data_IF_058006976799
#
_entry.id   IF_058006976799
#
_cell.length_a   1.000
_cell.length_b   1.000
_cell.length_c   1.000
_cell.angle_alpha   90.00
_cell.angle_beta   90.00
_cell.angle_gamma   90.00
#
_symmetry.space_group_name_H-M   'P 1'
#
loop_
_entity.id
_entity.type
_entity.pdbx_description
1 polymer ?
#
# COMPACT_ATOMS: atom_id res chain seq x y z
N UNK A 1 -7.67 18.10 47.75
CA UNK A 1 -8.96 18.47 47.23
C UNK A 1 -9.37 17.59 45.69
N UNK A 2 -10.43 16.82 46.28
CA UNK A 2 -10.82 15.86 45.41
C UNK A 2 -12.28 16.25 43.79
N UNK A 3 -12.25 16.42 42.89
CA UNK A 3 -12.97 16.55 42.29
C UNK A 3 -13.04 15.82 40.89
N UNK A 4 -13.90 14.62 40.79
CA UNK A 4 -13.86 13.75 39.07
C UNK A 4 -15.33 14.59 38.36
N UNK A 5 -15.04 14.55 37.33
CA UNK A 5 -16.20 15.18 36.07
C UNK A 5 -16.13 13.99 34.82
N UNK A 6 -16.37 13.09 34.87
CA UNK A 6 -17.79 12.56 33.90
C UNK A 6 -17.78 12.98 32.63
N UNK A 7 -17.12 11.29 32.15
CA UNK A 7 -16.96 10.76 30.72
C UNK A 7 -18.87 10.98 30.10
N UNK A 8 -19.08 11.45 29.12
CA UNK A 8 -20.35 11.85 28.01
C UNK A 8 -20.51 10.24 27.32
N UNK A 9 -21.86 9.78 27.74
CA UNK A 9 -22.57 8.45 27.25
C UNK A 9 -22.38 8.37 25.94
N UNK A 10 -22.36 7.09 25.58
CA UNK A 10 -22.86 6.33 24.24
C UNK A 10 -23.91 6.06 23.88
N UNK A 11 -24.93 6.51 22.55
CA UNK A 11 -26.48 6.59 22.20
C UNK A 11 -26.03 5.37 21.58
N UNK A 12 -26.73 4.56 21.67
CA UNK A 12 -26.97 3.36 20.46
C UNK A 12 -27.95 3.47 20.11
N UNK A 13 -28.71 4.11 18.60
CA UNK A 13 -29.57 4.09 18.19
C UNK A 13 -30.09 2.64 17.47
N UNK A 14 -30.86 1.76 18.11
CA UNK A 14 -31.41 0.29 17.62
C UNK A 14 -32.74 0.69 16.51
N UNK A 15 -32.28 0.73 15.38
CA UNK A 15 -33.85 0.66 14.25
C UNK A 15 -33.92 -0.53 14.10
N UNK A 16 -34.71 -1.08 14.68
CA UNK A 16 -35.64 -2.31 13.89
C UNK A 16 -36.70 -2.05 12.99
N UNK A 17 -36.51 -3.16 11.93
CA UNK A 17 -37.28 -3.14 10.99
C UNK A 17 -37.93 -4.39 10.76
N UNK A 18 -39.20 -4.13 11.10
CA UNK A 18 -39.74 -5.96 11.09
C UNK A 18 -40.98 -5.22 9.90
N UNK A 19 -40.97 -6.97 8.75
CA UNK A 19 -42.27 -7.45 8.30
C UNK A 19 -42.92 -6.47 7.05
N UNK A 20 -42.92 -7.31 6.14
CA UNK A 20 -44.43 -7.75 5.45
C UNK A 20 -43.75 -9.09 4.60
N UNK A 21 -44.52 -10.17 4.58
CA UNK A 21 -44.45 -11.08 3.92
C UNK A 21 -46.00 -11.10 2.96
N UNK A 22 -45.96 -11.24 1.86
CA UNK A 22 -47.09 -12.01 1.12
C UNK A 22 -46.04 -12.45 -0.14
N UNK A 23 -46.28 -13.84 -0.45
CA UNK A 23 -47.52 -15.15 -0.94
C UNK A 23 -47.97 -14.79 -2.11
N UNK A 24 -47.45 -16.93 -2.42
CA UNK A 24 -48.61 -16.59 -3.24
C UNK A 24 -48.23 -17.13 -4.82
N UNK A 25 -48.53 -18.40 -5.64
CA UNK A 25 -48.62 -18.39 -6.70
C UNK A 25 -47.73 -19.69 -7.51
N UNK A 26 -48.58 -20.43 -7.54
CA UNK A 26 -48.06 -22.12 -7.75
C UNK A 26 -48.73 -22.64 -9.18
N UNK A 27 -47.86 -23.56 -9.83
CA UNK A 27 -48.23 -24.82 -11.21
C UNK A 27 -48.49 -24.12 -12.37
N UNK A 28 -48.12 -24.87 -13.23
CA UNK A 28 -48.66 -25.25 -14.42
C UNK A 28 -47.61 -26.19 -15.54
N UNK A 29 -48.67 -27.23 -15.18
CA UNK A 29 -48.64 -28.60 -15.89
C UNK A 29 -49.45 -28.61 -16.98
N UNK A 30 -48.74 -29.03 -18.48
CA UNK A 30 -49.76 -29.13 -19.23
C UNK A 30 -48.44 -29.54 -20.65
N UNK A 31 -48.20 -31.08 -20.88
CA UNK A 31 -49.28 -31.99 -21.39
C UNK A 31 -48.73 -32.20 -22.77
N UNK A 32 -48.06 -32.93 -22.95
CA UNK A 32 -47.69 -34.03 -24.68
C UNK A 32 -48.76 -33.45 -25.59
N UNK A 33 -48.44 -33.71 -27.12
CA UNK A 33 -49.67 -33.97 -28.31
C UNK A 33 -48.43 -34.41 -29.06
N UNK A 34 -48.24 -35.78 -28.94
CA UNK A 34 -47.60 -36.75 -30.42
C UNK A 34 -48.80 -36.28 -31.40
N UNK A 35 -47.93 -36.44 -32.80
CA UNK A 35 -48.84 -36.90 -33.82
C UNK A 35 -47.29 -37.53 -34.76
N UNK A 36 -48.07 -38.95 -34.92
CA UNK A 36 -47.20 -40.26 -35.82
C UNK A 36 -47.79 -40.35 -37.08
N UNK A 37 -46.59 -40.18 -38.14
CA UNK A 37 -46.84 -41.08 -39.31
C UNK A 37 -45.91 -40.74 -40.32
N UNK A 38 -44.95 -41.31 -40.77
CA UNK A 38 -44.84 -42.18 -41.66
C UNK A 38 -44.85 -41.69 -43.56
N UNK A 39 -43.80 -41.88 -44.19
CA UNK A 39 -42.64 -42.96 -44.32
C UNK A 39 -42.50 -42.41 -46.10
N UNK A 40 -40.48 -42.83 -46.06
CA UNK A 40 -39.72 -42.87 -47.02
C UNK A 40 -40.03 -42.96 -48.57
N UNK A 41 -38.94 -42.80 -49.45
CA UNK A 41 -37.71 -42.82 -49.27
C UNK A 41 -37.00 -41.52 -50.65
N UNK A 42 -35.43 -41.82 -50.03
CA UNK A 42 -34.47 -41.17 -51.66
C UNK A 42 -34.21 -39.98 -52.00
N UNK A 43 -32.96 -39.39 -51.47
CA UNK A 43 -32.19 -38.80 -52.82
C UNK A 43 -30.89 -37.97 -51.70
N UNK A 44 -29.68 -38.51 -51.69
CA UNK A 44 -28.74 -38.18 -51.16
C UNK A 44 -28.17 -36.72 -52.27
N UNK A 45 -27.81 -35.58 -51.65
CA UNK A 45 -26.97 -34.12 -51.88
C UNK A 45 -26.89 -33.77 -50.97
N UNK A 46 -25.44 -33.74 -50.23
CA UNK A 46 -24.56 -32.33 -49.78
C UNK A 46 -24.58 -32.00 -48.25
N UNK A 47 -24.21 -32.36 -47.42
CA UNK A 47 -23.91 -31.77 -46.26
C UNK A 47 -23.14 -30.34 -46.08
N UNK A 48 -23.38 -29.20 -46.12
CA UNK A 48 -22.78 -28.21 -46.10
C UNK A 48 -22.98 -27.50 -45.00
N UNK A 49 -21.56 -27.61 -44.23
CA UNK A 49 -20.45 -27.18 -43.36
C UNK A 49 -21.22 -26.11 -42.90
N UNK A 50 -22.44 -25.27 -42.13
CA UNK A 50 -22.34 -24.29 -41.60
C UNK A 50 -20.80 -23.52 -41.05
N UNK A 51 -20.27 -22.28 -41.78
CA UNK A 51 -19.28 -21.99 -41.19
C UNK A 51 -19.89 -21.30 -39.43
N UNK A 52 -19.34 -22.25 -38.78
CA UNK A 52 -19.26 -21.98 -37.04
C UNK A 52 -18.71 -20.41 -37.16
N UNK A 53 -19.76 -19.98 -36.56
CA UNK A 53 -19.34 -18.03 -36.45
C UNK A 53 -17.94 -18.38 -35.03
N UNK A 54 -16.84 -18.32 -35.49
CA UNK A 54 -16.23 -17.62 -34.25
C UNK A 54 -16.77 -16.89 -33.04
N UNK A 55 -16.79 -16.94 -31.85
CA UNK A 55 -17.48 -16.34 -31.08
C UNK A 55 -16.33 -15.30 -30.96
N UNK A 56 -16.13 -14.40 -30.81
CA UNK A 56 -15.05 -13.15 -30.52
C UNK A 56 -14.96 -13.99 -29.06
N UNK A 57 -14.11 -13.45 -28.22
CA UNK A 57 -13.72 -13.76 -26.81
C UNK A 57 -14.22 -12.44 -26.26
N UNK A 58 -15.28 -12.74 -25.55
CA UNK A 58 -16.18 -11.70 -24.55
C UNK A 58 -15.29 -10.62 -24.11
N UNK A 59 -15.19 -9.47 -24.28
CA UNK A 59 -14.64 -8.21 -23.19
C UNK A 59 -14.28 -8.76 -21.90
N UNK A 60 -12.99 -8.83 -21.76
CA UNK A 60 -12.62 -9.23 -20.24
C UNK A 60 -12.72 -8.24 -19.07
N UNK A 61 -13.79 -8.80 -18.15
CA UNK A 61 -14.26 -7.79 -17.24
C UNK A 61 -12.94 -7.07 -16.76
N UNK A 62 -13.23 -5.46 -16.52
CA UNK A 62 -11.92 -5.10 -16.11
C UNK A 62 -11.91 -5.02 -14.46
N UNK A 63 -10.84 -5.16 -14.30
CA UNK A 63 -10.82 -5.10 -12.84
C UNK A 63 -9.86 -3.91 -11.91
N UNK A 64 -10.56 -3.36 -11.18
CA UNK A 64 -9.74 -2.00 -10.51
C UNK A 64 -8.96 -2.26 -9.63
N UNK A 65 -7.34 -3.03 -9.46
CA UNK A 65 -7.10 -3.03 -8.21
C UNK A 65 -6.52 -2.03 -7.49
N UNK A 66 -7.16 -2.00 -5.94
CA UNK A 66 -6.34 -0.80 -5.15
C UNK A 66 -5.49 -1.56 -4.00
N UNK A 67 -4.51 -0.57 -3.80
CA UNK A 67 -3.08 -1.09 -3.50
C UNK A 67 -3.07 0.30 -2.47
N UNK A 68 -2.89 -0.21 -1.12
CA UNK A 68 -2.79 0.92 -0.23
C UNK A 68 -0.67 0.59 -0.11
N UNK A 69 -0.05 1.53 -0.41
CA UNK A 69 1.70 1.96 -0.55
C UNK A 69 1.97 2.44 0.71
N UNK A 70 2.90 2.30 0.93
CA UNK A 70 4.13 3.02 1.53
C UNK A 70 4.24 4.47 0.56
N UNK A 71 4.22 5.68 1.03
CA UNK A 71 4.90 6.87 0.33
C UNK A 71 6.74 6.65 -0.36
N UNK A 72 7.08 6.22 0.55
CA UNK A 72 8.29 6.00 -0.29
C UNK A 72 8.74 5.00 -1.55
N UNK A 73 7.70 4.02 -1.75
CA UNK A 73 7.33 3.49 -2.74
C UNK A 73 6.24 3.86 -3.89
N UNK A 74 6.41 5.30 -3.98
CA UNK A 74 5.27 6.00 -5.17
C UNK A 74 5.94 5.90 -6.80
N UNK A 75 7.50 6.36 -6.61
CA UNK A 75 8.10 6.28 -7.86
C UNK A 75 8.41 4.55 -8.76
N UNK A 76 8.82 3.38 -7.86
CA UNK A 76 9.07 2.69 -7.97
C UNK A 76 7.58 1.81 -8.72
N UNK A 77 6.92 1.66 -7.89
CA UNK A 77 5.48 0.94 -8.33
C UNK A 77 4.47 1.83 -9.46
N UNK A 78 5.00 3.36 -9.63
CA UNK A 78 4.13 3.71 -10.73
C UNK A 78 5.08 3.48 -11.97
N UNK A 79 6.26 2.89 -12.13
CA UNK A 79 6.83 2.10 -13.09
C UNK A 79 6.56 0.69 -12.94
N UNK A 80 6.35 -0.26 -11.86
CA UNK A 80 5.94 -1.11 -12.28
C UNK A 80 4.29 -1.67 -12.60
N UNK A 81 3.79 -0.25 -12.11
CA UNK A 81 1.81 -0.11 -12.94
C UNK A 81 2.24 -0.15 -14.40
N UNK A 82 2.90 1.30 -14.91
CA UNK A 82 2.98 0.86 -16.33
C UNK A 82 3.35 -0.91 -17.24
N UNK A 83 4.46 -1.47 -16.71
CA UNK A 83 5.06 -2.20 -17.47
C UNK A 83 3.57 -3.81 -16.65
N UNK A 84 3.16 -3.44 -15.93
CA UNK A 84 1.95 -4.84 -15.42
C UNK A 84 0.74 -4.39 -16.12
N UNK A 85 0.28 -3.37 -16.42
CA UNK A 85 -0.93 -2.76 -17.32
C UNK A 85 -1.31 -2.92 -18.49
N UNK A 86 0.48 -2.84 -18.90
CA UNK A 86 0.54 -3.56 -20.57
C UNK A 86 0.53 -4.86 -20.76
N UNK A 87 1.18 -5.62 -19.85
CA UNK A 87 1.04 -7.05 -19.71
C UNK A 87 -0.42 -7.60 -19.70
N UNK A 88 -1.65 -6.35 -19.17
CA UNK A 88 -2.61 -7.08 -18.17
C UNK A 88 -3.74 -6.01 -18.84
N UNK A 89 -4.41 -5.74 -19.89
CA UNK A 89 -4.60 -4.74 -20.35
C UNK A 89 -6.34 -4.84 -19.78
N UNK A 90 -7.01 -5.74 -18.90
CA UNK A 90 -7.97 -5.95 -18.40
C UNK A 90 -7.55 -5.60 -16.59
N UNK A 91 -6.66 -5.50 -16.18
CA UNK A 91 -6.19 -4.82 -14.99
C UNK A 91 -5.94 -3.04 -14.61
N UNK A 92 -6.39 -2.92 -13.84
CA UNK A 92 -6.29 -1.48 -13.39
C UNK A 92 -5.63 -1.14 -12.01
N UNK A 93 -4.22 -0.70 -11.89
CA UNK A 93 -3.66 -0.51 -10.69
C UNK A 93 -3.69 0.55 -9.89
N UNK A 94 -4.96 1.30 -8.69
CA UNK A 94 -4.89 2.49 -8.32
C UNK A 94 -4.35 2.64 -7.03
N UNK A 95 -3.56 3.55 -6.56
CA UNK A 95 -2.22 3.78 -5.12
C UNK A 95 -3.27 4.29 -4.72
N UNK A 96 -3.14 4.07 -3.06
CA UNK A 96 -3.39 4.90 -2.03
C UNK A 96 -2.04 4.96 -1.18
N UNK A 97 -1.62 6.10 -1.53
CA UNK A 97 -0.11 5.99 -1.52
C UNK A 97 -0.19 7.31 0.33
N UNK A 98 0.75 6.61 1.30
CA UNK A 98 0.68 7.33 2.54
C UNK A 98 1.57 6.88 3.43
N UNK A 99 1.54 7.61 4.77
CA UNK A 99 2.04 6.67 5.90
C UNK A 99 1.64 5.38 6.08
N UNK A 100 2.52 4.36 6.52
CA UNK A 100 1.60 2.62 6.53
C UNK A 100 1.26 3.18 7.89
N UNK A 101 1.39 3.83 8.94
CA UNK A 101 0.78 3.65 10.12
C UNK A 101 -0.72 4.20 9.75
N UNK A 102 -0.73 5.05 8.89
CA UNK A 102 -2.01 5.51 8.48
C UNK A 102 -3.41 4.91 8.12
N UNK A 103 -2.14 4.56 6.79
CA UNK A 103 -3.19 3.52 5.70
C UNK A 103 -3.17 2.18 6.01
N UNK A 104 -2.83 1.64 7.46
CA UNK A 104 -2.98 0.41 8.17
C UNK A 104 -4.12 0.76 8.77
N UNK A 105 -4.13 1.97 9.70
CA UNK A 105 -5.69 2.46 10.38
C UNK A 105 -6.89 3.01 9.30
N UNK A 106 -6.23 2.84 8.06
CA UNK A 106 -7.35 2.75 7.33
C UNK A 106 -8.15 1.63 6.78
N UNK A 107 -7.16 0.00 6.55
CA UNK A 107 -7.71 -0.85 6.18
C UNK A 107 -8.28 -0.91 7.57
N UNK A 108 -8.07 -1.00 8.95
CA UNK A 108 -8.73 -1.63 10.48
C UNK A 108 -10.17 -0.71 10.36
N UNK A 109 -10.26 0.31 9.76
CA UNK A 109 -11.60 1.50 9.34
C UNK A 109 -12.34 0.55 8.46
N UNK A 110 -11.81 -0.61 7.92
CA UNK A 110 -12.79 -0.53 6.14
C UNK A 110 -12.51 0.03 5.42
N UNK A 111 -11.31 0.64 4.89
CA UNK A 111 -11.20 1.24 3.80
C UNK A 111 -10.97 0.06 2.94
N UNK A 112 -11.48 0.18 1.70
CA UNK A 112 -10.99 -0.56 0.48
C UNK A 112 -9.18 -0.88 0.49
N UNK A 113 -8.94 -2.04 0.28
CA UNK A 113 -7.42 -2.26 -0.14
C UNK A 113 -7.55 -4.11 -0.78
N UNK A 114 -6.86 -4.24 -1.68
CA UNK A 114 -6.67 -5.61 -1.82
C UNK A 114 -4.87 -6.16 -1.91
N UNK A 115 -4.17 -5.14 -1.43
CA UNK A 115 -2.67 -5.20 -1.12
C UNK A 115 -2.71 -4.18 -0.38
N UNK A 116 -1.40 -4.21 0.88
CA UNK A 116 -0.89 -3.58 1.62
C UNK A 116 0.62 -4.01 1.69
N UNK A 117 1.18 -2.58 1.02
CA UNK A 117 2.66 -2.86 1.10
C UNK A 117 3.51 -1.59 1.94
N UNK A 118 3.57 -2.15 3.48
CA UNK A 118 4.39 -0.94 4.29
C UNK A 118 5.69 -0.96 4.40
N UNK A 119 6.19 0.42 5.16
CA UNK A 119 7.49 0.47 5.42
C UNK A 119 7.95 -0.31 6.75
N UNK A 120 7.18 -0.70 7.49
CA UNK A 120 7.47 -0.92 8.70
C UNK A 120 6.55 -2.51 9.03
N UNK A 121 7.54 -3.67 9.12
CA UNK A 121 6.99 -4.87 9.86
C UNK A 121 5.75 -4.48 11.06
N UNK A 122 6.34 -3.29 11.99
CA UNK A 122 4.92 -3.40 13.00
C UNK A 122 3.55 -2.72 12.21
N UNK A 123 3.63 -2.08 11.37
CA UNK A 123 2.08 -2.06 10.54
C UNK A 123 1.64 -3.19 9.96
N UNK A 124 2.28 -3.95 8.97
CA UNK A 124 1.96 -4.88 8.46
C UNK A 124 1.35 -6.26 9.61
N UNK A 125 2.10 -6.66 10.96
CA UNK A 125 1.86 -7.47 11.61
C UNK A 125 0.68 -7.18 12.43
N UNK A 126 0.39 -5.63 12.70
CA UNK A 126 -1.05 -5.45 13.15
C UNK A 126 -2.15 -5.76 12.94
N UNK A 127 -2.24 -5.50 11.01
CA UNK A 127 -3.53 -6.47 10.32
C UNK A 127 -3.29 -7.46 10.17
N UNK A 128 -1.99 -8.63 10.55
CA UNK A 128 -2.08 -9.81 10.86
C UNK A 128 -2.82 -10.41 11.95
N UNK A 129 -2.37 -9.50 13.33
CA UNK A 129 -3.10 -9.39 14.37
C UNK A 129 -4.49 -9.37 14.41
N UNK A 130 -4.80 -8.34 13.88
CA UNK A 130 -6.39 -7.99 13.62
C UNK A 130 -7.44 -8.55 12.65
N UNK A 131 -6.41 -9.82 11.79
CA UNK A 131 -6.91 -10.69 11.29
C UNK A 131 -7.55 -10.12 9.58
N UNK A 132 -7.14 -9.05 9.41
CA UNK A 132 -6.72 -8.67 8.17
C UNK A 132 -6.19 -9.00 7.43
N UNK A 133 -5.23 -9.32 7.36
CA UNK A 133 -4.13 -10.49 6.36
C UNK A 133 -3.92 -11.74 6.94
N UNK A 134 -3.97 -12.56 6.23
CA UNK A 134 -3.29 -14.26 6.45
C UNK A 134 -2.18 -14.36 6.87
N UNK A 135 -1.83 -15.19 7.68
CA UNK A 135 -0.77 -15.08 8.66
C UNK A 135 0.59 -15.59 6.99
N UNK A 136 -0.09 -16.25 6.39
CA UNK A 136 0.29 -17.32 4.68
C UNK A 136 0.28 -16.28 3.67
N UNK A 137 -0.49 -15.48 3.84
CA UNK A 137 -0.57 -14.25 2.60
C UNK A 137 0.35 -13.17 3.10
N UNK A 138 1.68 -13.17 3.11
CA UNK A 138 2.58 -11.80 3.79
C UNK A 138 4.18 -12.70 3.44
N UNK A 139 4.70 -11.70 2.90
CA UNK A 139 5.98 -11.66 3.49
C UNK A 139 7.04 -10.18 3.66
N UNK A 140 8.33 -10.37 3.66
CA UNK A 140 9.45 -9.48 3.48
C UNK A 140 9.68 -8.91 1.93
N UNK A 141 9.37 -8.22 1.45
CA UNK A 141 9.34 -7.74 -0.14
C UNK A 141 10.56 -7.15 0.07
N UNK A 142 11.15 -5.90 0.67
CA UNK A 142 12.33 -4.94 0.37
C UNK A 142 12.64 -4.74 1.35
N UNK A 143 13.67 -3.55 1.69
CA UNK A 143 14.70 -3.51 2.73
C UNK A 143 15.35 -2.22 2.20
N UNK A 144 15.88 -1.53 2.95
CA UNK A 144 15.95 0.25 3.32
C UNK A 144 16.84 0.93 4.06
N UNK A 145 17.47 2.31 4.08
CA UNK A 145 18.86 2.45 4.99
C UNK A 145 17.84 3.75 5.30
N UNK A 146 17.98 4.28 6.77
CA UNK A 146 17.61 5.18 6.63
C UNK A 146 18.80 6.43 6.77
N UNK A 147 18.60 7.75 6.40
CA UNK A 147 19.76 8.74 6.06
C UNK A 147 19.37 10.37 6.55
N UNK A 148 19.94 10.85 6.80
CA UNK A 148 19.82 12.47 6.89
C UNK A 148 19.98 13.18 5.58
N UNK A 149 19.12 14.22 4.94
CA UNK A 149 19.38 14.45 3.95
C UNK A 149 19.42 16.35 4.70
N UNK A 150 20.05 17.20 3.95
CA UNK A 150 20.06 18.51 3.41
C UNK A 150 19.86 19.04 2.78
N UNK A 151 19.07 19.85 2.24
CA UNK A 151 18.97 20.95 0.64
C UNK A 151 20.25 20.81 -0.12
N UNK A 152 20.45 20.29 -1.29
CA UNK A 152 21.78 20.69 -2.12
C UNK A 152 22.55 22.28 -2.11
N UNK A 153 22.11 23.29 -1.97
CA UNK A 153 22.92 24.39 -1.76
C UNK A 153 22.58 24.76 -0.36
N UNK A 154 22.39 23.89 0.85
CA UNK A 154 22.61 24.31 1.90
C UNK A 154 23.80 24.64 2.72
N UNK A 155 24.38 25.29 3.43
CA UNK A 155 25.71 25.72 3.58
C UNK A 155 25.79 24.74 4.81
N UNK A 156 24.78 23.90 5.83
CA UNK A 156 24.65 23.45 6.93
C UNK A 156 25.45 22.52 6.15
N UNK A 157 26.72 22.11 8.11
CA UNK A 157 27.74 21.02 7.75
C UNK A 157 26.93 19.51 8.89
N UNK A 158 26.59 18.73 8.15
CA UNK A 158 26.02 17.60 8.79
C UNK A 158 26.39 16.30 8.55
N UNK A 159 27.58 15.94 9.22
CA UNK A 159 28.03 14.60 8.70
C UNK A 159 28.17 13.45 9.45
N UNK A 160 27.35 13.56 10.95
CA UNK A 160 26.66 12.35 11.82
C UNK A 160 25.18 12.96 12.53
N UNK A 161 24.36 11.91 12.75
CA UNK A 161 23.51 12.49 13.60
C UNK A 161 24.02 13.26 14.76
N UNK A 162 25.04 13.12 15.42
CA UNK A 162 25.56 14.28 16.72
C UNK A 162 25.35 16.16 15.71
N UNK A 163 26.19 15.92 15.05
CA UNK A 163 25.96 17.22 14.32
C UNK A 163 24.27 18.26 14.81
N UNK A 164 23.22 17.07 14.47
CA UNK A 164 22.07 17.97 14.40
C UNK A 164 21.52 18.32 15.90
N UNK A 165 22.21 18.18 16.92
CA UNK A 165 22.44 18.81 18.10
C UNK A 165 23.45 20.53 18.18
N UNK A 166 24.06 20.78 17.41
CA UNK A 166 24.73 22.18 17.04
C UNK A 166 23.43 23.13 16.82
N UNK A 167 24.09 24.33 17.59
CA UNK A 167 23.14 25.54 17.75
C UNK A 167 22.70 26.41 15.99
N UNK A 168 24.02 25.83 15.31
CA UNK A 168 23.81 26.61 14.24
C UNK A 168 22.61 25.36 13.39
N UNK A 169 21.96 24.47 13.58
CA UNK A 169 21.35 23.74 13.07
C UNK A 169 20.02 24.20 13.29
N UNK A 170 19.23 24.90 12.48
CA UNK A 170 17.98 24.90 12.60
C UNK A 170 16.68 24.11 13.01
N UNK A 171 15.82 24.10 11.92
CA UNK A 171 14.66 22.81 11.74
C UNK A 171 15.02 21.62 11.56
N UNK A 172 14.53 20.67 11.86
CA UNK A 172 14.77 19.14 11.42
C UNK A 172 13.60 18.60 10.90
N UNK A 173 13.28 17.96 10.30
CA UNK A 173 11.95 17.73 9.56
C UNK A 173 12.19 15.67 9.83
N UNK A 174 10.83 15.92 10.15
CA UNK A 174 11.16 13.77 10.77
C UNK A 174 9.08 13.53 10.12
N UNK A 175 9.26 12.47 10.06
CA UNK A 175 8.05 11.71 9.80
C UNK A 175 6.99 11.72 11.21
N UNK A 176 5.41 12.02 11.05
CA UNK A 176 5.14 11.84 12.72
C UNK A 176 5.20 10.59 13.08
N UNK A 177 6.19 10.42 14.39
CA UNK A 177 6.67 8.78 14.79
C UNK A 177 5.50 7.90 14.84
N UNK A 178 4.46 8.51 15.34
CA UNK A 178 3.27 7.41 16.01
C UNK A 178 2.47 6.83 14.54
N UNK A 179 2.71 7.41 13.01
CA UNK A 179 2.08 6.83 11.80
C UNK A 179 2.81 6.54 11.14
N UNK A 180 3.85 7.45 11.31
CA UNK A 180 4.92 7.39 9.72
C UNK A 180 6.37 6.85 10.24
N UNK A 181 6.56 5.34 9.73
CA UNK A 181 7.81 4.59 9.69
C UNK A 181 9.10 5.54 9.84
N UNK A 182 9.30 5.78 8.75
CA UNK A 182 10.61 6.88 8.37
C UNK A 182 10.98 7.78 10.28
N UNK A 183 9.94 7.91 10.62
CA UNK A 183 10.02 9.19 11.79
C UNK A 183 9.94 8.78 12.58
N UNK A 184 9.28 7.22 12.76
CA UNK A 184 9.92 6.28 14.17
C UNK A 184 11.08 5.78 14.18
N UNK A 185 11.54 5.18 12.75
CA UNK A 185 13.05 4.79 12.95
C UNK A 185 13.96 6.34 12.92
N UNK A 186 13.64 7.27 12.62
CA UNK A 186 14.53 8.57 12.99
C UNK A 186 14.21 8.69 14.84
N UNK A 187 13.34 8.51 15.65
CA UNK A 187 13.11 8.44 16.62
C UNK A 187 14.17 7.93 17.87
N UNK A 188 13.52 6.25 16.83
CA UNK A 188 14.73 5.47 17.46
C UNK A 188 16.16 5.52 17.54
N UNK A 189 16.78 5.85 16.49
CA UNK A 189 18.07 6.59 16.44
C UNK A 189 18.75 7.63 17.45
N UNK A 190 17.51 8.70 16.99
CA UNK A 190 17.66 9.97 17.72
C UNK A 190 17.62 9.62 19.56
N UNK A 191 17.12 8.76 19.85
CA UNK A 191 16.65 7.90 21.08
C UNK A 191 18.42 7.23 21.47
N UNK A 192 18.58 6.44 20.55
CA UNK A 192 19.74 5.40 21.08
C UNK A 192 21.14 6.82 21.09
N UNK A 193 20.79 7.77 20.07
CA UNK A 193 22.17 9.11 19.87
C UNK A 193 21.53 10.04 21.37
N UNK A 194 20.74 9.40 22.21
CA UNK A 194 20.36 10.72 23.46
C UNK A 194 20.01 12.00 23.23
N UNK A 195 19.80 12.15 21.77
CA UNK A 195 19.44 13.26 21.00
C UNK A 195 17.44 13.89 21.11
N UNK A 196 17.21 12.53 21.08
CA UNK A 196 15.48 12.86 20.95
C UNK A 196 14.74 13.79 21.67
N UNK A 197 15.63 14.43 23.22
CA UNK A 197 14.08 15.18 24.36
C UNK A 197 15.38 16.70 23.99
N UNK A 198 16.27 16.21 23.28
CA UNK A 198 16.91 17.91 23.34
C UNK A 198 16.69 18.22 22.23
N UNK A 199 16.01 17.71 21.10
CA UNK A 199 15.60 18.21 19.57
C UNK A 199 14.30 18.37 19.64
N UNK A 200 13.49 18.07 20.72
CA UNK A 200 11.60 18.55 20.24
C UNK A 200 11.37 19.59 20.04
N UNK A 201 12.27 20.84 20.34
CA UNK A 201 11.90 21.84 19.73
C UNK A 201 12.41 22.58 18.45
N UNK A 202 13.09 21.44 17.76
CA UNK A 202 13.66 21.53 16.66
C UNK A 202 12.79 20.52 15.50
N UNK A 203 11.98 19.84 15.71
CA UNK A 203 11.42 19.06 15.24
C UNK A 203 10.47 19.56 14.26
N UNK A 204 10.17 19.45 13.06
CA UNK A 204 8.86 19.60 12.44
C UNK A 204 8.51 18.13 11.98
N UNK A 205 7.07 18.00 12.51
CA UNK A 205 6.35 16.99 12.31
C UNK A 205 6.09 16.62 10.65
N UNK A 206 5.63 15.54 9.88
CA UNK A 206 5.64 15.71 8.45
C UNK A 206 4.49 14.30 8.32
N UNK A 207 3.26 14.34 7.56
CA UNK A 207 2.28 13.31 7.56
C UNK A 207 2.81 12.02 7.01
N UNK A 208 4.22 12.38 6.02
CA UNK A 208 5.03 11.09 5.62
C UNK A 208 5.99 11.15 5.22
N UNK A 209 7.02 10.26 4.69
CA UNK A 209 8.55 10.54 4.32
C UNK A 209 8.62 11.39 3.52
N UNK A 210 7.70 11.47 2.67
CA UNK A 210 7.67 12.71 0.84
C UNK A 210 7.40 13.65 1.43
N UNK A 211 6.84 13.91 2.58
CA UNK A 211 6.51 15.28 3.06
C UNK A 211 7.87 16.22 3.47
N UNK A 212 8.54 15.05 4.27
CA UNK A 212 9.89 15.33 4.86
C UNK A 212 10.75 15.95 3.81
N UNK A 213 10.89 15.17 2.90
CA UNK A 213 11.70 15.34 1.93
C UNK A 213 11.25 16.64 1.16
N UNK A 214 10.20 16.86 0.80
CA UNK A 214 9.67 18.39 0.48
C UNK A 214 10.05 19.59 1.27
N UNK A 215 9.87 19.11 2.70
CA UNK A 215 9.93 20.44 3.51
C UNK A 215 11.99 21.06 3.39
N UNK A 216 12.69 19.90 3.03
CA UNK A 216 13.96 20.01 3.00
C UNK A 216 14.31 20.33 1.56
N UNK A 217 13.53 20.01 0.53
CA UNK A 217 13.98 20.79 -1.47
C UNK A 217 13.29 21.83 -1.44
N UNK A 218 12.64 22.34 -0.19
CA UNK A 218 12.24 23.79 -0.35
C UNK A 218 12.36 24.25 0.71
N UNK A 219 13.71 24.40 1.73
CA UNK A 219 14.38 24.75 2.24
C UNK A 219 13.49 25.51 3.84
N UNK A 220 12.43 24.75 4.02
CA UNK A 220 11.59 25.16 5.24
C UNK A 220 12.40 24.48 6.22
N UNK A 221 13.25 23.77 6.31
CA UNK A 221 14.23 23.22 7.11
C UNK A 221 15.54 23.03 6.77
N UNK A 222 16.33 22.42 7.94
CA UNK A 222 17.69 22.40 7.16
C UNK A 222 18.25 21.14 6.91
N UNK A 223 17.22 19.88 7.32
CA UNK A 223 17.33 18.89 7.53
C UNK A 223 16.16 17.95 8.17
N UNK A 224 16.48 16.71 7.36
CA UNK A 224 15.35 15.90 7.30
C UNK A 224 15.53 14.53 7.13
N UNK A 225 15.06 13.31 7.88
CA UNK A 225 15.19 12.07 8.04
C UNK A 225 14.46 11.53 7.06
N UNK A 226 15.01 10.88 5.97
CA UNK A 226 14.22 10.44 5.00
C UNK A 226 14.67 8.39 4.49
N UNK A 227 14.28 7.84 3.88
CA UNK A 227 15.10 6.80 3.36
C UNK A 227 15.78 7.36 2.32
N UNK A 228 17.08 6.44 2.31
CA UNK A 228 18.03 6.60 1.00
C UNK A 228 17.17 6.73 -0.42
N UNK A 229 16.67 5.61 -0.38
CA UNK A 229 15.59 5.48 -1.88
C UNK A 229 14.91 6.92 -2.15
N UNK A 230 14.29 7.82 -0.80
CA UNK A 230 13.22 9.07 -1.57
C UNK A 230 14.41 9.48 -1.33
N UNK A 231 15.78 9.91 -1.05
CA UNK A 231 16.77 11.03 -1.05
C UNK A 231 17.29 10.91 -2.57
N UNK A 232 17.37 9.57 -3.51
CA UNK A 232 17.68 9.25 -4.83
C UNK A 232 16.72 9.66 -5.51
N UNK A 233 15.25 9.96 -5.24
CA UNK A 233 14.62 10.45 -6.51
C UNK A 233 14.76 12.12 -6.46
N UNK A 234 15.71 12.95 -5.85
CA UNK A 234 15.45 14.31 -5.89
C UNK A 234 16.74 14.66 -5.81
N UNK A 235 17.02 16.01 -7.07
CA UNK A 235 18.62 16.50 -7.45
C UNK A 235 18.67 17.74 -6.07
N UNK A 236 17.36 17.87 -6.00
CA UNK A 236 17.58 19.05 -4.67
C UNK A 236 17.90 19.22 -3.12
N UNK A 237 18.37 18.16 -3.18
CA UNK A 237 18.58 17.37 -1.68
C UNK A 237 19.99 16.43 -2.14
N UNK A 238 20.65 16.57 -0.81
CA UNK A 238 22.03 15.64 -0.46
C UNK A 238 22.21 14.74 0.61
N UNK A 239 22.54 13.63 0.45
CA UNK A 239 22.31 12.73 1.64
C UNK A 239 23.79 12.68 2.14
N UNK A 240 23.53 13.61 3.88
CA UNK A 240 24.23 14.54 4.46
C UNK A 240 25.38 13.35 5.46
N UNK A 241 24.22 12.40 5.89
CA UNK A 241 24.86 10.89 6.39
C UNK A 241 23.87 10.16 6.78
N UNK A 242 24.24 8.73 6.20
CA UNK A 242 23.51 7.63 6.56
C UNK A 242 23.60 7.74 8.26
N UNK A 243 22.30 7.59 8.72
CA UNK A 243 22.23 7.17 10.21
C UNK A 243 22.71 5.62 10.55
N UNK A 244 23.51 5.19 11.23
CA UNK A 244 23.37 3.37 11.96
C UNK A 244 22.98 2.67 12.18
N UNK A 245 22.67 1.72 11.37
CA UNK A 245 21.47 0.55 11.05
C UNK A 245 21.66 -0.25 12.35
N UNK A 246 22.19 -0.24 13.30
CA UNK A 246 22.57 -0.67 15.10
C UNK A 246 21.24 0.55 15.74
N UNK A 247 21.38 1.30 15.51
CA UNK A 247 20.72 2.43 15.99
C UNK A 247 18.89 2.88 15.82
N UNK A 248 18.20 1.78 14.98
CA UNK A 248 16.97 1.51 14.95
C UNK A 248 16.91 0.43 14.38
N UNK A 249 15.23 -0.35 14.60
CA UNK A 249 14.71 -1.34 14.28
C UNK A 249 15.28 -1.40 12.34
N UNK A 250 15.29 -2.91 11.79
CA UNK A 250 16.33 -2.45 10.42
C UNK A 250 14.68 -2.67 9.73
N UNK A 251 14.77 -1.56 8.56
CA UNK A 251 13.49 -1.21 7.50
C UNK A 251 13.78 -1.88 6.85
N UNK A 252 12.36 -2.76 6.75
CA UNK A 252 11.66 -3.72 5.74
C UNK A 252 10.73 -3.24 5.57
N UNK A 253 9.96 -3.64 4.16
CA UNK A 253 9.18 -3.43 3.55
C UNK A 253 8.12 -4.89 3.27
N UNK A 254 7.26 -5.34 4.50
CA UNK A 254 6.49 -6.18 4.28
C UNK A 254 5.46 -5.76 2.98
N UNK A 255 4.87 -6.90 2.63
CA UNK A 255 3.59 -6.82 1.62
C UNK A 255 2.89 -7.91 2.04
N UNK A 256 1.44 -7.54 1.93
CA UNK A 256 0.08 -9.02 2.46
C UNK A 256 -0.97 -8.80 1.55
N UNK A 257 -1.90 -9.56 1.10
CA UNK A 257 -3.22 -9.52 0.70
C UNK A 257 -4.03 -9.39 1.47
N UNK A 258 -4.77 -8.16 1.61
CA UNK A 258 -5.81 -8.10 2.42
C UNK A 258 -7.15 -8.90 2.17
N UNK A 259 -7.32 -9.39 3.23
CA UNK A 259 -8.50 -10.55 3.39
C UNK A 259 -10.18 -9.90 2.83
N UNK A 260 -10.44 -8.87 2.53
CA UNK A 260 -11.40 -8.31 2.49
C UNK A 260 -11.63 -7.86 0.63
N UNK A 261 -10.36 -8.38 0.45
CA UNK A 261 -10.27 -8.22 -1.30
C UNK A 261 -11.71 -9.17 -2.15
N UNK A 262 -12.26 -8.54 -3.26
CA UNK A 262 -12.91 -9.11 -3.69
C UNK A 262 -12.55 -9.41 -5.36
N UNK A 263 -11.16 -9.73 -5.47
CA UNK A 263 -10.31 -9.45 -6.47
C UNK A 263 -9.16 -10.36 -6.12
N UNK A 264 -8.92 -11.57 -5.67
CA UNK A 264 -8.19 -12.31 -4.73
C UNK A 264 -7.24 -12.97 -6.04
N UNK A 265 -7.77 -13.55 -7.14
CA UNK A 265 -6.92 -14.11 -8.15
C UNK A 265 -5.72 -12.78 -9.17
N UNK A 266 -6.34 -11.79 -8.61
CA UNK A 266 -5.99 -10.53 -9.57
C UNK A 266 -4.80 -10.01 -8.24
N UNK A 267 -5.15 -10.08 -7.32
CA UNK A 267 -4.04 -9.67 -6.05
C UNK A 267 -3.06 -10.56 -5.77
N UNK A 268 -3.31 -11.90 -6.03
CA UNK A 268 -2.45 -12.66 -6.16
C UNK A 268 -1.46 -12.64 -7.39
N UNK A 269 -2.21 -12.39 -8.52
CA UNK A 269 -0.72 -12.10 -9.46
C UNK A 269 -0.32 -10.86 -9.46
N UNK A 270 -0.68 -9.99 -8.77
CA UNK A 270 -0.01 -9.07 -8.88
C UNK A 270 1.13 -8.74 -7.58
N UNK A 271 0.36 -9.53 -6.44
CA UNK A 271 1.45 -10.12 -5.01
C UNK A 271 2.78 -10.78 -6.06
N UNK A 272 2.65 -12.07 -7.14
CA UNK A 272 3.20 -12.64 -7.20
C UNK A 272 4.26 -11.38 -8.51
N UNK A 273 3.62 -11.11 -8.95
CA UNK A 273 4.82 -9.95 -9.81
C UNK A 273 5.49 -9.15 -9.22
N UNK A 274 5.34 -8.69 -7.79
CA UNK A 274 6.08 -7.61 -7.50
C UNK A 274 7.33 -8.77 -7.09
N UNK A 275 7.65 -10.13 -6.49
CA UNK A 275 8.28 -10.90 -6.42
C UNK A 275 9.36 -11.41 -7.42
N UNK A 276 8.99 -10.92 -8.74
CA UNK A 276 9.70 -11.66 -10.03
C UNK A 276 11.00 -10.56 -10.25
N UNK A 277 11.75 -11.25 -10.65
CA UNK A 277 13.57 -10.32 -11.20
C UNK A 277 13.24 -8.88 -12.19
N UNK A 278 12.44 -8.78 -12.80
CA UNK A 278 11.87 -7.77 -13.42
C UNK A 278 11.74 -6.99 -12.28
N UNK A 279 10.67 -7.16 -11.54
CA UNK A 279 10.43 -6.50 -10.80
C UNK A 279 11.10 -5.69 -9.25
N UNK A 280 11.85 -6.98 -9.02
CA UNK A 280 13.23 -6.63 -8.21
C UNK A 280 13.88 -5.79 -8.82
N UNK A 281 14.28 -5.82 -10.59
CA UNK A 281 14.66 -4.54 -11.25
C UNK A 281 14.66 -3.63 -11.01
N UNK A 282 13.16 -3.46 -11.08
CA UNK A 282 12.88 -1.61 -10.78
C UNK A 282 13.14 -1.21 -9.56
N UNK A 283 12.90 -1.92 -8.68
CA UNK A 283 12.90 -1.87 -7.08
C UNK A 283 14.33 -1.44 -6.81
N UNK A 284 15.08 -2.13 -7.45
CA UNK A 284 16.85 -1.68 -7.46
C UNK A 284 17.22 -0.70 -8.34
N UNK A 285 16.44 -0.29 -9.19
CA UNK A 285 16.95 0.99 -9.86
C UNK A 285 16.60 2.00 -9.22
N UNK A 286 15.53 2.07 -8.22
CA UNK A 286 15.29 2.86 -7.30
C UNK A 286 15.99 2.82 -5.96
N UNK A 287 16.96 2.26 -5.55
CA UNK A 287 17.72 2.21 -4.62
C UNK A 287 17.28 0.94 -3.43
N UNK A 288 16.18 0.33 -3.67
CA UNK A 288 15.51 -0.56 -2.82
C UNK A 288 16.81 -1.62 -2.95
N UNK A 289 16.75 -2.89 -1.84
CA UNK A 289 17.21 -3.96 -2.05
C UNK A 289 16.38 -5.23 -1.23
N UNK A 290 16.43 -6.68 -2.05
CA UNK A 290 15.50 -7.85 -1.50
C UNK A 290 15.65 -7.65 0.16
N UNK A 291 14.72 -8.30 1.20
CA UNK A 291 14.56 -8.10 1.75
C UNK A 291 15.22 -9.65 2.52
N UNK A 292 16.13 -9.80 3.18
CA UNK A 292 17.06 -11.07 3.86
C UNK A 292 15.87 -12.18 5.12
#
# INVERSE_FOLDING_TARGET
MLTPFKKPAVLFFMLAVLLVCAACGANNTGTAASNTSASSPSAAVAESASPQASEAPAPAEKVDLTISAAASLTDALQELKQAYEAANPSITLNFNFGASGALQQQIEQGAPADLFLSASSKNLKALVEGGFIAEDQQMKLLANELVIVTGADSKVKVSAIADLSQDTLGKIAIGIPESVPAGNYAMEALTNAKLWDSLQSKLVQAKDVRQVLQYVETGNVDAGFVYRTDALTSDKVTIAAAVDPATYTPIVYPIGIVKETKHQSEAEAFYAYLQTEDAMNVFTKYGFSAAK
#
